data_IF_986209604760
#
_entry.id   IF_986209604760
#
_cell.length_a   1.000
_cell.length_b   1.000
_cell.length_c   1.000
_cell.angle_alpha   90.00
_cell.angle_beta   90.00
_cell.angle_gamma   90.00
#
_symmetry.space_group_name_H-M   'P 1'
#
loop_
_entity.id
_entity.type
_entity.pdbx_description
1 polymer ?
#
# COMPACT_ATOMS: atom_id res chain seq x y z
N UNK A 1 -40.56 -65.90 20.85
CA UNK A 1 -39.68 -65.44 19.82
C UNK A 1 -40.16 -63.59 20.08
N UNK A 2 -39.07 -62.95 20.30
CA UNK A 2 -38.70 -61.31 20.65
C UNK A 2 -37.94 -61.05 19.92
N UNK A 3 -38.26 -60.45 18.25
CA UNK A 3 -37.54 -59.90 17.67
C UNK A 3 -37.16 -58.54 18.34
N UNK A 4 -35.81 -58.07 18.17
CA UNK A 4 -34.94 -57.19 18.59
C UNK A 4 -34.91 -56.05 17.38
N UNK A 5 -35.49 -54.90 17.50
CA UNK A 5 -34.89 -53.77 16.25
C UNK A 5 -34.41 -53.12 16.83
N UNK A 6 -33.32 -53.37 16.12
CA UNK A 6 -31.89 -52.39 16.43
C UNK A 6 -32.32 -50.91 15.43
N UNK A 7 -32.43 -49.89 16.09
CA UNK A 7 -32.30 -48.29 15.55
C UNK A 7 -30.89 -48.60 15.74
N UNK A 8 -30.12 -48.10 14.46
CA UNK A 8 -28.68 -48.35 13.96
C UNK A 8 -29.25 -46.38 13.91
N UNK A 9 -28.84 -45.72 15.09
CA UNK A 9 -28.63 -43.67 14.96
C UNK A 9 -27.13 -43.53 13.99
N UNK A 10 -27.88 -43.38 13.14
CA UNK A 10 -26.65 -42.70 11.93
C UNK A 10 -25.84 -41.21 12.81
N UNK A 11 -25.32 -41.38 12.84
CA UNK A 11 -24.61 -40.10 13.51
C UNK A 11 -23.99 -39.69 11.99
N UNK A 12 -24.84 -38.54 11.71
CA UNK A 12 -24.54 -37.47 10.94
C UNK A 12 -23.39 -36.81 11.25
N UNK A 13 -22.09 -37.03 10.74
CA UNK A 13 -20.44 -36.41 11.17
C UNK A 13 -20.68 -35.06 10.07
N UNK A 14 -20.97 -34.04 10.96
CA UNK A 14 -20.82 -32.57 9.94
C UNK A 14 -19.79 -32.40 9.29
N UNK A 15 -19.98 -32.41 7.84
CA UNK A 15 -19.07 -32.44 6.76
C UNK A 15 -17.73 -31.66 7.03
N UNK A 16 -16.57 -32.27 7.46
CA UNK A 16 -14.84 -31.81 7.51
C UNK A 16 -14.43 -30.86 6.50
N UNK A 17 -15.23 -31.14 4.88
CA UNK A 17 -14.78 -29.92 3.83
C UNK A 17 -15.72 -28.75 3.97
N UNK A 18 -16.79 -28.60 4.57
CA UNK A 18 -17.68 -27.17 4.88
C UNK A 18 -16.63 -26.31 5.55
N UNK A 19 -16.05 -26.84 6.70
CA UNK A 19 -14.84 -26.52 7.41
C UNK A 19 -13.55 -25.61 6.91
N UNK A 20 -12.85 -26.84 5.60
CA UNK A 20 -11.95 -26.43 4.98
C UNK A 20 -12.35 -24.88 4.20
N UNK A 21 -13.56 -24.84 3.40
CA UNK A 21 -13.20 -24.17 2.60
C UNK A 21 -14.10 -22.40 3.28
N UNK A 22 -14.14 -22.77 4.43
CA UNK A 22 -14.12 -21.35 5.22
C UNK A 22 -13.01 -21.02 5.93
N UNK A 23 -11.98 -22.37 6.57
CA UNK A 23 -10.58 -21.57 6.67
C UNK A 23 -9.62 -21.23 5.37
N UNK A 24 -10.42 -21.80 4.76
CA UNK A 24 -9.28 -20.88 3.45
C UNK A 24 -10.36 -19.62 2.94
N UNK A 25 -10.70 -19.31 2.72
CA UNK A 25 -11.45 -18.10 2.65
C UNK A 25 -10.94 -16.93 3.61
N UNK A 26 -11.48 -17.66 5.05
CA UNK A 26 -10.55 -16.49 6.29
C UNK A 26 -9.03 -16.62 6.30
N UNK A 27 -8.29 -17.88 5.48
CA UNK A 27 -6.92 -17.56 5.56
C UNK A 27 -6.58 -16.58 4.42
N UNK A 28 -7.49 -16.70 3.22
CA UNK A 28 -7.27 -15.86 2.09
C UNK A 28 -7.64 -14.01 2.75
N UNK A 29 -8.64 -13.99 3.55
CA UNK A 29 -8.65 -12.42 4.05
C UNK A 29 -7.72 -11.98 4.47
N UNK A 30 -7.09 -13.07 5.60
CA UNK A 30 -6.13 -12.44 6.47
C UNK A 30 -4.47 -12.29 6.03
N UNK A 31 -4.41 -13.01 5.15
CA UNK A 31 -3.37 -12.21 3.60
C UNK A 31 -3.53 -11.42 3.50
N UNK A 32 -4.79 -11.01 2.65
CA UNK A 32 -4.96 -9.77 2.23
C UNK A 32 -5.20 -8.30 2.86
N UNK A 33 -5.61 -8.73 4.28
CA UNK A 33 -5.25 -7.71 5.44
C UNK A 33 -3.35 -7.23 5.43
N UNK A 34 -3.29 -8.93 5.57
CA UNK A 34 -1.20 -8.59 6.40
C UNK A 34 -0.75 -7.61 4.69
N UNK A 35 -0.83 -7.48 3.80
CA UNK A 35 -0.64 -7.50 2.38
C UNK A 35 -0.77 -5.87 2.14
N UNK A 36 -2.10 -5.64 2.67
CA UNK A 36 -2.65 -4.47 2.63
C UNK A 36 -1.72 -3.41 3.53
N UNK A 37 -1.64 -4.23 5.22
CA UNK A 37 -0.67 -3.76 6.27
C UNK A 37 0.52 -3.57 6.01
N UNK A 38 1.22 -4.36 5.26
CA UNK A 38 2.55 -4.31 4.42
C UNK A 38 3.06 -3.07 3.46
N UNK A 39 1.69 -2.78 2.64
CA UNK A 39 1.90 -1.41 1.80
C UNK A 39 1.41 0.10 2.89
N UNK A 40 0.90 0.33 3.56
CA UNK A 40 1.27 0.88 4.49
C UNK A 40 2.26 1.17 5.52
N UNK A 41 2.58 0.15 5.78
CA UNK A 41 3.63 0.39 7.00
C UNK A 41 4.47 1.20 7.01
N UNK A 42 5.62 1.79 5.73
CA UNK A 42 6.51 2.82 5.50
C UNK A 42 5.93 4.41 6.01
N UNK A 43 4.56 4.59 5.89
CA UNK A 43 3.55 5.58 6.08
C UNK A 43 3.43 5.54 7.45
N UNK A 44 2.73 4.67 8.02
CA UNK A 44 2.50 4.38 9.42
C UNK A 44 4.43 4.79 10.09
N UNK A 45 5.00 4.18 10.25
CA UNK A 45 5.96 4.13 10.53
C UNK A 45 6.87 5.50 10.60
N UNK A 46 6.81 6.36 9.73
CA UNK A 46 7.14 7.35 9.31
C UNK A 46 6.61 8.81 10.07
N UNK A 47 5.09 8.60 10.01
CA UNK A 47 4.62 9.38 11.00
C UNK A 47 5.01 9.13 12.26
N UNK A 48 5.21 7.55 13.21
CA UNK A 48 5.55 7.70 14.39
C UNK A 48 6.56 8.21 15.09
N UNK A 49 7.73 7.63 13.66
CA UNK A 49 9.33 8.49 13.82
C UNK A 49 8.94 10.25 14.08
N UNK A 50 8.29 10.79 13.02
CA UNK A 50 7.91 12.33 13.09
C UNK A 50 7.24 13.07 14.79
N UNK A 51 6.36 11.99 14.94
CA UNK A 51 5.88 12.36 16.51
C UNK A 51 6.92 11.78 17.39
N UNK A 52 7.92 10.92 17.47
CA UNK A 52 8.72 10.82 18.56
C UNK A 52 9.61 11.78 18.22
N UNK A 53 10.51 12.24 17.33
CA UNK A 53 10.89 13.56 16.82
C UNK A 53 10.32 14.72 17.71
N UNK A 54 9.29 15.32 17.35
CA UNK A 54 8.59 15.99 18.24
C UNK A 54 8.69 16.36 19.67
N UNK A 55 8.30 14.83 20.02
CA UNK A 55 8.21 14.17 21.71
C UNK A 55 9.70 14.84 22.27
N UNK A 56 10.60 14.10 21.63
CA UNK A 56 12.16 14.62 21.78
C UNK A 56 12.68 15.87 21.79
N UNK A 57 12.47 16.72 21.22
CA UNK A 57 12.67 18.27 20.67
C UNK A 57 11.85 18.54 22.19
N UNK A 58 11.00 18.42 22.07
CA UNK A 58 9.85 19.47 23.10
C UNK A 58 10.52 18.94 24.73
N UNK A 59 10.94 17.62 24.90
CA UNK A 59 11.77 17.83 25.73
C UNK A 59 12.91 18.16 26.33
N UNK A 60 13.82 18.12 25.52
CA UNK A 60 14.86 18.79 24.75
C UNK A 60 14.62 20.85 25.16
N UNK A 61 14.08 20.94 24.53
CA UNK A 61 13.60 22.41 24.67
C UNK A 61 12.88 22.75 26.60
N UNK A 62 12.28 22.22 26.95
CA UNK A 62 11.71 22.42 28.23
C UNK A 62 13.30 21.67 29.30
N UNK A 63 14.16 21.07 29.01
CA UNK A 63 15.35 20.92 29.53
C UNK A 63 15.74 22.42 29.41
N UNK A 64 16.29 22.90 28.47
CA UNK A 64 16.74 24.29 28.09
C UNK A 64 16.40 25.42 28.76
N UNK A 65 14.91 25.63 28.82
CA UNK A 65 14.40 26.46 29.30
C UNK A 65 14.34 26.34 31.10
N UNK A 66 14.64 25.36 31.35
CA UNK A 66 15.05 25.17 32.66
C UNK A 66 16.59 25.51 33.57
N UNK A 67 17.35 25.38 32.43
CA UNK A 67 18.79 25.73 33.24
C UNK A 67 19.07 27.20 33.25
N UNK A 68 19.58 26.98 34.34
CA UNK A 68 20.05 28.78 35.18
C UNK A 68 21.22 29.64 33.57
N UNK A 69 20.70 30.59 33.50
CA UNK A 69 21.63 31.57 32.57
C UNK A 69 23.12 31.46 32.76
N UNK A 70 24.04 31.25 33.89
CA UNK A 70 24.74 30.37 34.24
C UNK A 70 25.33 29.41 34.05
N UNK A 71 25.01 28.35 33.90
CA UNK A 71 24.94 27.05 33.57
C UNK A 71 25.13 27.26 31.82
N UNK A 72 23.99 27.81 31.19
CA UNK A 72 24.09 28.10 30.15
C UNK A 72 25.01 28.83 29.32
N UNK A 73 25.56 30.17 29.92
CA UNK A 73 26.63 30.27 29.66
C UNK A 73 28.33 29.57 30.33
N UNK A 74 28.29 28.84 30.51
CA UNK A 74 29.59 27.64 31.08
C UNK A 74 29.71 26.71 29.83
N UNK A 75 28.21 26.27 29.16
CA UNK A 75 27.72 25.08 28.43
C UNK A 75 28.53 26.05 26.79
N UNK A 76 27.98 27.00 26.80
CA UNK A 76 28.40 27.66 25.41
C UNK A 76 29.93 28.03 25.59
N UNK A 77 30.65 28.53 26.64
CA UNK A 77 31.65 28.81 26.47
C UNK A 77 32.81 27.42 26.53
N UNK A 78 32.29 26.35 27.50
CA UNK A 78 33.30 25.45 26.97
C UNK A 78 32.92 24.53 25.67
N UNK A 79 32.15 25.11 25.08
CA UNK A 79 31.44 24.43 23.56
C UNK A 79 32.78 25.85 22.62
N UNK A 80 32.73 27.10 22.82
CA UNK A 80 33.35 27.90 22.29
C UNK A 80 34.81 27.63 22.00
N UNK A 81 35.41 27.20 23.08
CA UNK A 81 36.97 26.39 23.59
C UNK A 81 37.03 24.99 23.15
N UNK A 82 36.08 24.21 22.71
CA UNK A 82 36.13 23.25 21.75
C UNK A 82 36.40 23.42 20.14
N UNK A 83 35.80 24.68 20.09
CA UNK A 83 35.35 25.14 18.61
C UNK A 83 37.28 25.50 18.22
N UNK A 84 37.55 26.57 19.13
CA UNK A 84 39.02 27.03 19.11
C UNK A 84 40.02 26.01 19.17
N UNK A 85 39.66 24.83 19.79
CA UNK A 85 41.00 23.90 19.66
C UNK A 85 40.71 23.02 18.59
N UNK A 86 39.17 23.23 17.70
CA UNK A 86 39.43 22.17 16.16
C UNK A 86 39.69 23.35 15.71
N UNK A 87 40.03 24.49 15.42
CA UNK A 87 40.06 25.77 14.55
C UNK A 87 42.21 25.59 14.72
N UNK A 88 42.60 25.54 16.14
CA UNK A 88 43.55 25.45 15.88
C UNK A 88 44.60 24.51 15.56
N UNK A 89 44.14 22.82 15.47
CA UNK A 89 44.44 22.29 15.30
C UNK A 89 44.05 21.77 13.58
N UNK A 90 43.36 22.18 13.22
CA UNK A 90 43.04 22.59 11.39
C UNK A 90 43.85 23.53 10.52
N UNK A 91 44.75 24.37 11.70
CA UNK A 91 45.92 25.36 11.23
C UNK A 91 46.58 24.86 11.76
N UNK A 92 47.42 23.87 11.94
CA UNK A 92 48.33 23.34 12.13
C UNK A 92 49.26 24.09 13.54
N UNK A 93 48.20 24.55 14.56
CA UNK A 93 48.69 25.25 15.48
C UNK A 93 48.77 24.99 16.83
N UNK A 94 49.44 24.86 17.89
CA UNK A 94 49.68 24.32 18.86
C UNK A 94 48.57 24.50 19.60
N UNK A 95 47.70 23.81 20.51
CA UNK A 95 46.47 24.61 21.03
C UNK A 95 47.17 24.32 22.87
N UNK A 96 47.35 25.37 23.80
CA UNK A 96 47.90 25.11 24.93
C UNK A 96 46.81 25.30 26.17
N UNK A 97 45.31 25.57 26.10
CA UNK A 97 44.38 25.24 26.78
C UNK A 97 43.98 23.65 27.09
N UNK A 98 43.59 23.31 28.43
CA UNK A 98 42.93 22.17 28.91
C UNK A 98 41.70 21.61 27.91
N UNK A 99 41.88 19.92 27.17
CA UNK A 99 41.05 20.08 25.75
C UNK A 99 39.99 19.57 26.66
N UNK A 100 38.64 20.17 26.11
CA UNK A 100 37.36 20.03 26.18
C UNK A 100 37.00 18.58 26.04
N UNK A 101 36.16 17.67 26.97
CA UNK A 101 35.95 16.18 26.46
C UNK A 101 34.88 16.26 25.48
N UNK A 102 34.80 15.79 24.08
CA UNK A 102 33.66 16.23 23.31
C UNK A 102 32.39 15.50 23.68
N UNK A 103 32.32 14.47 24.82
CA UNK A 103 30.84 13.81 25.40
C UNK A 103 30.36 14.66 25.86
N UNK A 104 30.82 15.71 26.87
CA UNK A 104 30.34 16.50 27.90
C UNK A 104 30.09 17.93 27.11
N UNK A 105 30.52 18.44 25.82
CA UNK A 105 29.84 19.27 25.12
C UNK A 105 28.36 19.12 25.03
N UNK A 106 27.83 20.66 24.92
CA UNK A 106 26.51 20.41 24.77
C UNK A 106 25.51 19.38 25.45
N UNK A 107 25.45 19.13 26.51
CA UNK A 107 24.96 17.82 27.06
C UNK A 107 24.30 18.17 28.12
N UNK A 108 23.05 17.80 28.02
CA UNK A 108 22.38 18.04 28.92
C UNK A 108 21.59 17.21 29.84
N UNK A 109 21.59 15.64 29.54
CA UNK A 109 21.41 14.45 29.97
C UNK A 109 22.28 13.71 28.62
N UNK A 110 21.66 11.97 29.41
CA UNK A 110 22.75 10.93 28.71
C UNK A 110 22.82 10.12 27.43
N UNK A 111 21.24 11.45 26.68
CA UNK A 111 20.51 10.93 25.41
C UNK A 111 21.71 11.57 24.07
N UNK A 112 22.91 12.46 24.62
CA UNK A 112 23.60 13.18 23.92
C UNK A 112 22.87 13.73 22.77
N UNK A 113 21.41 14.44 23.01
CA UNK A 113 21.00 15.39 21.68
C UNK A 113 21.68 16.56 22.24
N UNK A 114 22.38 17.10 20.85
CA UNK A 114 23.00 18.76 21.06
C UNK A 114 21.82 19.69 20.55
N UNK A 115 21.04 19.50 20.27
CA UNK A 115 19.53 20.20 19.50
C UNK A 115 19.10 19.58 18.61
N UNK A 116 18.53 20.48 17.19
CA UNK A 116 17.69 19.95 16.05
C UNK A 116 17.81 20.40 14.78
N UNK A 117 17.95 20.47 13.87
CA UNK A 117 18.02 20.77 12.55
C UNK A 117 16.22 20.92 11.56
N UNK A 118 15.98 22.25 10.88
CA UNK A 118 14.97 22.17 10.28
C UNK A 118 15.56 22.56 8.66
N UNK A 119 14.81 21.97 7.47
CA UNK A 119 15.50 22.27 6.28
C UNK A 119 13.56 22.23 5.38
N UNK A 120 13.56 23.52 5.29
CA UNK A 120 12.17 23.75 4.93
C UNK A 120 11.81 23.29 3.66
N UNK A 121 13.08 23.60 2.33
CA UNK A 121 12.45 23.54 1.42
C UNK A 121 12.40 21.58 0.95
N UNK A 122 12.74 20.86 1.68
CA UNK A 122 12.70 19.17 1.81
C UNK A 122 11.82 18.96 2.77
N UNK A 123 10.77 19.79 3.66
CA UNK A 123 10.41 19.08 4.87
C UNK A 123 10.71 18.19 5.56
N UNK A 124 12.35 18.29 5.98
CA UNK A 124 13.06 18.02 7.30
C UNK A 124 12.72 18.89 8.10
N UNK A 125 11.72 18.70 9.01
CA UNK A 125 10.92 19.41 9.91
C UNK A 125 11.86 18.33 11.31
N UNK A 126 12.42 19.45 12.49
CA UNK A 126 12.98 19.33 13.50
C UNK A 126 13.03 17.78 13.46
N UNK A 127 14.43 17.54 12.88
CA UNK A 127 15.57 16.36 13.16
C UNK A 127 16.14 16.75 14.51
N UNK A 128 16.60 15.22 15.43
CA UNK A 128 17.65 15.67 16.44
C UNK A 128 18.99 15.71 15.88
N UNK A 129 19.47 16.33 16.38
CA UNK A 129 21.20 15.97 16.27
C UNK A 129 21.57 15.79 17.67
N UNK A 130 22.58 14.35 17.30
CA UNK A 130 23.29 13.89 18.29
C UNK A 130 24.95 13.77 18.62
N UNK A 131 25.46 13.54 19.24
CA UNK A 131 27.02 13.34 19.69
C UNK A 131 27.07 12.14 18.29
N UNK A 132 28.14 12.32 18.12
CA UNK A 132 29.25 11.02 16.99
C UNK A 132 28.08 10.60 15.89
N UNK A 133 28.60 9.57 15.32
CA UNK A 133 28.06 8.99 14.12
C UNK A 133 28.24 7.69 13.84
N UNK A 134 27.63 6.84 14.75
CA UNK A 134 27.67 5.36 15.08
C UNK A 134 26.34 4.97 14.32
N UNK A 135 26.09 3.90 13.90
CA UNK A 135 25.31 3.25 13.23
C UNK A 135 23.74 3.92 14.27
N UNK A 136 23.79 3.57 15.47
CA UNK A 136 22.36 3.25 16.39
C UNK A 136 22.53 5.28 15.93
N UNK A 137 23.40 5.77 16.41
CA UNK A 137 22.99 7.83 16.09
C UNK A 137 22.37 7.93 15.21
N UNK A 138 22.68 7.66 13.86
CA UNK A 138 22.28 7.91 12.33
C UNK A 138 21.17 6.83 11.91
N UNK A 139 21.12 6.05 12.93
CA UNK A 139 19.60 5.77 12.96
C UNK A 139 18.41 6.24 13.48
N UNK A 140 18.36 7.11 15.02
CA UNK A 140 18.25 7.99 16.06
C UNK A 140 17.94 9.39 15.13
N UNK A 141 18.34 9.67 14.31
CA UNK A 141 18.26 11.32 13.91
C UNK A 141 20.15 11.78 13.02
N UNK A 142 20.61 13.01 13.00
CA UNK A 142 21.55 13.65 12.46
C UNK A 142 22.83 13.47 13.58
N UNK A 143 23.91 12.97 13.24
CA UNK A 143 24.73 12.78 13.92
C UNK A 143 25.53 14.58 14.16
N UNK A 144 26.69 14.09 14.65
CA UNK A 144 27.51 15.29 14.42
C UNK A 144 29.04 14.75 14.87
N UNK A 145 30.09 15.29 13.37
CA UNK A 145 31.32 13.93 13.16
C UNK A 145 32.20 14.72 14.79
N UNK A 146 33.03 13.92 15.51
CA UNK A 146 33.77 14.21 16.02
C UNK A 146 35.02 15.15 15.35
N UNK A 147 35.04 15.80 16.13
CA UNK A 147 37.07 16.55 15.78
C UNK A 147 36.13 17.11 14.57
N UNK A 148 34.89 18.05 14.03
CA UNK A 148 34.94 18.76 13.64
C UNK A 148 33.87 19.78 14.97
N UNK A 149 33.88 21.18 14.26
CA UNK A 149 33.16 22.68 14.89
C UNK A 149 31.87 22.23 15.36
N UNK A 150 31.83 21.86 16.72
CA UNK A 150 30.00 22.01 17.32
C UNK A 150 29.46 22.91 16.59
N UNK A 151 27.86 22.84 16.57
CA UNK A 151 27.02 23.50 15.80
C UNK A 151 26.66 25.00 16.64
N UNK A 152 27.40 25.50 17.23
CA UNK A 152 27.17 26.46 17.81
C UNK A 152 27.12 28.40 17.03
N UNK A 153 27.93 27.77 16.07
CA UNK A 153 28.64 28.26 14.96
C UNK A 153 29.56 29.79 15.79
N UNK A 154 30.35 30.65 14.71
CA UNK A 154 31.38 31.54 15.02
C UNK A 154 31.91 31.47 13.96
N UNK A 155 32.99 32.66 14.19
CA UNK A 155 34.02 32.57 12.88
C UNK A 155 34.95 31.51 12.82
N UNK A 156 35.74 30.80 12.06
CA UNK A 156 36.51 30.37 11.78
C UNK A 156 35.78 29.07 12.62
N UNK A 157 34.93 28.08 12.21
CA UNK A 157 34.21 27.16 12.52
C UNK A 157 33.43 25.76 11.04
N UNK A 158 33.68 25.40 11.24
CA UNK A 158 33.21 24.18 9.96
C UNK A 158 32.51 22.93 11.26
N UNK A 159 31.03 23.08 11.19
CA UNK A 159 30.37 21.86 11.85
C UNK A 159 30.11 20.66 10.76
N UNK A 160 30.02 19.52 10.91
CA UNK A 160 29.93 18.45 10.09
C UNK A 160 28.68 17.36 10.28
N UNK A 161 27.41 17.55 9.77
CA UNK A 161 26.41 16.80 10.49
C UNK A 161 26.02 15.92 9.63
N UNK A 162 26.55 14.08 9.65
CA UNK A 162 25.91 13.28 8.82
C UNK A 162 24.29 12.78 9.12
N UNK A 163 23.75 12.14 8.48
CA UNK A 163 22.45 11.77 8.25
C UNK A 163 22.28 10.41 6.96
N UNK A 164 21.21 9.06 7.36
CA UNK A 164 21.26 8.53 6.37
C UNK A 164 20.40 9.21 5.06
N UNK A 165 20.17 8.40 3.84
CA UNK A 165 19.09 8.70 2.75
C UNK A 165 19.25 7.44 2.63
N UNK A 166 17.95 7.61 1.66
CA UNK A 166 17.27 6.21 0.94
C UNK A 166 16.36 5.06 2.29
N UNK A 167 16.48 5.58 3.71
CA UNK A 167 15.31 4.59 4.10
C UNK A 167 13.92 5.07 4.09
N UNK A 168 13.59 3.73 4.19
CA UNK A 168 12.00 3.40 4.07
C UNK A 168 11.38 4.26 4.82
N UNK A 169 11.96 3.72 6.32
CA UNK A 169 11.35 4.52 7.91
C UNK A 169 12.35 6.11 7.74
N UNK A 170 11.96 6.86 8.34
CA UNK A 170 12.48 8.28 8.58
C UNK A 170 13.43 8.68 7.31
N UNK A 171 13.07 9.24 6.63
CA UNK A 171 13.39 9.75 5.45
C UNK A 171 15.02 10.86 5.51
N UNK A 172 15.20 11.50 6.71
CA UNK A 172 16.30 12.18 7.30
C UNK A 172 16.73 12.67 5.56
N UNK A 173 17.92 12.84 5.48
CA UNK A 173 18.87 13.52 4.49
C UNK A 173 18.57 12.47 3.08
N UNK A 174 17.37 11.91 2.44
CA UNK A 174 16.95 11.28 1.95
C UNK A 174 16.53 12.38 0.11
N UNK A 175 16.47 13.45 0.80
CA UNK A 175 15.89 14.29 -0.29
C UNK A 175 16.89 16.00 -0.19
N UNK A 176 17.93 15.33 0.24
CA UNK A 176 19.37 16.63 0.60
C UNK A 176 19.45 16.82 -1.11
N UNK A 177 19.41 16.02 -2.30
CA UNK A 177 19.93 16.39 -3.66
C UNK A 177 18.67 17.54 -4.60
N UNK A 178 17.91 17.76 -3.94
CA UNK A 178 16.84 18.52 -4.24
C UNK A 178 17.34 19.83 -3.65
N UNK A 179 18.17 20.09 -2.81
CA UNK A 179 18.38 21.22 -2.65
C UNK A 179 19.59 22.04 -3.50
N UNK A 180 19.16 23.52 -3.72
CA UNK A 180 20.19 24.43 -4.48
C UNK A 180 20.75 25.20 -3.89
N UNK A 181 21.90 26.12 -4.52
CA UNK A 181 22.23 27.30 -3.97
C UNK A 181 21.46 28.18 -3.69
N UNK A 182 21.66 28.59 -2.04
CA UNK A 182 20.82 29.28 -1.92
C UNK A 182 19.36 29.38 -0.50
N UNK A 183 19.15 27.86 -1.04
CA UNK A 183 18.20 27.23 0.01
C UNK A 183 19.06 27.42 1.12
N UNK A 184 17.97 27.37 2.26
CA UNK A 184 18.16 27.34 3.81
C UNK A 184 18.40 26.31 4.50
N UNK A 185 19.01 26.22 5.75
CA UNK A 185 18.58 25.27 6.98
C UNK A 185 18.83 25.89 8.04
N UNK A 186 17.89 25.44 9.09
CA UNK A 186 17.97 25.60 10.57
C UNK A 186 18.93 25.30 11.48
N UNK A 187 19.74 25.55 12.58
CA UNK A 187 19.99 24.73 13.31
C UNK A 187 19.52 25.71 14.96
N UNK A 188 19.10 24.61 15.74
CA UNK A 188 18.63 25.40 17.44
C UNK A 188 19.57 24.63 18.04
N UNK A 189 20.41 25.26 18.86
CA UNK A 189 21.54 24.22 19.96
C UNK A 189 21.25 25.51 21.40
N UNK A 190 21.09 24.99 22.36
CA UNK A 190 20.30 25.56 23.17
C UNK A 190 19.55 26.14 23.36
N UNK A 191 19.55 27.70 23.86
CA UNK A 191 18.58 28.94 23.21
C UNK A 191 19.38 29.72 21.63
N UNK A 192 20.38 29.29 20.53
CA UNK A 192 20.81 29.93 19.88
C UNK A 192 20.09 29.05 18.66
N UNK A 193 19.34 29.89 18.02
CA UNK A 193 19.16 30.10 16.29
C UNK A 193 19.77 30.46 15.43
N UNK A 194 20.56 29.28 14.75
CA UNK A 194 20.83 29.68 13.96
C UNK A 194 20.64 29.77 12.50
N UNK A 195 21.01 29.82 11.65
CA UNK A 195 20.20 30.53 9.68
C UNK A 195 21.50 29.82 8.80
N UNK A 196 21.81 29.37 8.22
CA UNK A 196 22.85 29.00 6.82
C UNK A 196 22.20 28.80 5.58
N UNK A 197 22.62 29.55 5.26
CA UNK A 197 22.28 29.69 3.78
C UNK A 197 23.42 28.45 2.52
N UNK A 198 22.95 27.84 1.78
CA UNK A 198 23.92 26.90 1.14
C UNK A 198 24.46 27.56 0.12
N UNK A 199 25.70 27.35 -0.09
CA UNK A 199 26.60 28.13 -0.91
C UNK A 199 27.38 27.11 -1.76
N UNK A 200 27.54 25.98 -1.11
CA UNK A 200 28.55 24.53 -2.18
C UNK A 200 27.74 23.67 -2.11
N UNK A 201 27.90 22.64 -3.22
CA UNK A 201 27.02 21.58 -3.28
C UNK A 201 28.36 20.54 -4.12
N UNK A 202 28.71 19.41 -3.52
CA UNK A 202 29.50 18.59 -4.12
C UNK A 202 29.11 17.07 -4.01
N UNK A 203 29.53 16.34 -4.46
CA UNK A 203 29.67 14.80 -4.79
C UNK A 203 30.96 14.15 -4.75
N UNK A 204 30.98 13.93 -3.48
CA UNK A 204 33.00 12.95 -3.09
C UNK A 204 33.05 11.67 -2.98
N UNK A 205 34.12 11.64 -3.05
CA UNK A 205 34.12 9.80 -2.61
C UNK A 205 34.44 10.18 -1.08
N UNK A 206 33.92 8.81 -0.37
CA UNK A 206 34.07 8.78 0.90
C UNK A 206 35.08 8.43 1.93
N UNK A 207 35.98 8.68 0.82
CA UNK A 207 37.53 9.19 1.84
C UNK A 207 37.95 10.32 1.74
N UNK A 208 37.36 11.53 1.13
CA UNK A 208 37.58 12.59 0.57
C UNK A 208 37.14 13.40 1.56
N UNK A 209 37.91 13.95 2.49
CA UNK A 209 37.70 15.26 3.40
C UNK A 209 37.70 16.33 3.12
N UNK A 210 38.68 16.39 2.02
CA UNK A 210 39.48 17.72 1.92
C UNK A 210 38.73 18.91 2.20
N UNK A 211 37.47 18.99 1.62
CA UNK A 211 36.47 20.09 1.52
C UNK A 211 35.37 19.97 2.94
N UNK A 212 36.06 19.57 4.21
CA UNK A 212 35.62 19.50 5.28
C UNK A 212 36.06 20.26 6.85
N UNK A 213 37.51 21.09 6.51
CA UNK A 213 38.51 21.47 6.95
C UNK A 213 37.46 22.78 7.38
N UNK A 214 38.02 23.43 8.26
CA UNK A 214 37.89 24.71 8.65
C UNK A 214 38.78 25.65 7.76
N UNK A 215 37.75 26.56 7.57
CA UNK A 215 38.14 27.74 6.60
C UNK A 215 37.92 29.05 7.92
N UNK A 216 39.41 29.43 7.23
CA UNK A 216 39.70 30.58 8.14
C UNK A 216 38.60 32.36 7.59
N UNK A 217 37.69 32.98 8.64
CA UNK A 217 37.15 33.88 8.44
C UNK A 217 35.51 33.74 8.10
N UNK A 218 35.31 32.06 8.08
CA UNK A 218 33.68 31.52 7.98
C UNK A 218 33.29 31.09 8.80
N UNK A 219 31.64 31.25 9.01
CA UNK A 219 30.96 30.07 9.84
C UNK A 219 30.35 29.12 9.29
N UNK A 220 30.87 27.90 9.11
CA UNK A 220 29.97 26.87 7.73
C UNK A 220 29.45 25.69 8.82
N UNK A 221 28.77 25.26 7.98
CA UNK A 221 28.05 23.92 8.40
C UNK A 221 27.55 23.16 7.04
N UNK A 222 28.58 21.84 6.96
CA UNK A 222 28.32 20.92 6.11
C UNK A 222 26.89 19.31 6.08
N UNK A 223 26.10 19.36 5.63
CA UNK A 223 25.30 18.45 5.73
C UNK A 223 26.35 16.99 5.10
N UNK A 224 25.86 16.00 5.48
CA UNK A 224 26.83 14.58 4.96
C UNK A 224 25.47 13.60 4.75
N UNK A 225 25.06 13.16 3.52
CA UNK A 225 24.66 11.93 2.93
C UNK A 225 25.05 10.89 2.11
N UNK A 226 24.86 9.78 2.33
CA UNK A 226 24.99 8.79 0.88
C UNK A 226 24.48 8.79 -0.60
N UNK A 227 25.29 9.10 -1.32
CA UNK A 227 24.88 9.22 -2.21
C UNK A 227 25.36 8.50 -3.74
N UNK A 228 24.76 8.26 -4.84
CA UNK A 228 23.14 8.37 -5.08
C UNK A 228 22.30 7.56 -4.30
N UNK A 229 21.05 7.82 -4.05
CA UNK A 229 20.23 7.14 -2.83
C UNK A 229 20.10 5.68 -3.21
N UNK A 230 20.43 4.73 -2.51
CA UNK A 230 20.65 3.05 -2.99
C UNK A 230 21.30 2.94 -3.64
N UNK A 231 22.63 3.56 -4.30
CA UNK A 231 23.76 3.29 -4.80
C UNK A 231 24.89 3.30 -3.68
N UNK A 232 24.80 4.73 -3.01
CA UNK A 232 25.37 4.87 -1.34
C UNK A 232 26.97 4.87 -1.95
N UNK A 233 27.50 4.67 -2.71
CA UNK A 233 29.15 4.89 -3.33
C UNK A 233 29.78 5.82 -2.58
N UNK A 234 29.16 7.04 -2.74
CA UNK A 234 29.66 8.39 -3.11
C UNK A 234 29.11 9.65 -1.32
N UNK A 235 29.58 10.30 -1.49
CA UNK A 235 28.64 11.20 -0.71
C UNK A 235 28.53 12.46 -1.11
N UNK A 236 27.60 13.07 -0.90
CA UNK A 236 26.89 14.32 -1.10
C UNK A 236 26.99 15.18 -0.10
N UNK A 237 27.76 16.14 -0.48
CA UNK A 237 28.05 17.35 0.90
C UNK A 237 27.14 18.42 0.49
N UNK A 238 26.53 19.01 1.26
CA UNK A 238 25.99 20.57 1.35
C UNK A 238 26.51 21.37 2.40
N UNK A 239 27.22 22.18 1.75
CA UNK A 239 27.76 23.09 2.84
C UNK A 239 26.90 24.60 2.45
N UNK A 240 26.41 25.34 4.06
CA UNK A 240 26.10 26.38 4.20
C UNK A 240 26.78 27.46 4.80
N UNK A 241 27.06 28.64 4.56
CA UNK A 241 27.45 29.92 5.18
C UNK A 241 26.37 30.71 6.24
N UNK A 242 26.90 30.77 7.36
CA UNK A 242 25.56 31.59 7.91
C UNK A 242 25.47 32.99 7.86
N UNK A 243 24.26 33.06 7.68
CA UNK A 243 23.31 34.21 7.85
C UNK A 243 22.63 34.98 8.79
N UNK A 244 22.36 36.26 8.89
CA UNK A 244 21.40 36.80 9.87
C UNK A 244 20.22 36.14 9.80
N UNK A 245 19.58 35.82 10.99
CA UNK A 245 18.33 34.82 11.60
C UNK A 245 17.21 35.59 10.81
N UNK A 246 16.89 36.68 10.97
CA UNK A 246 15.56 37.92 10.64
C UNK A 246 15.84 37.63 9.09
N UNK A 247 17.10 37.47 8.34
CA UNK A 247 16.95 37.79 6.98
C UNK A 247 16.06 36.80 6.59
N UNK A 248 15.00 37.18 6.29
CA UNK A 248 13.90 36.17 5.03
C UNK A 248 14.26 36.05 3.13
N UNK A 249 14.71 34.95 3.31
CA UNK A 249 15.11 34.44 1.95
C UNK A 249 14.02 34.09 1.53
N UNK A 250 13.64 34.67 -0.27
CA UNK A 250 12.71 33.93 -1.01
C UNK A 250 12.63 32.32 -1.38
N UNK A 251 13.72 31.83 -0.90
CA UNK A 251 13.65 30.19 -0.89
C UNK A 251 13.42 29.47 0.05
N UNK A 252 12.87 29.99 1.09
CA UNK A 252 12.42 29.02 2.16
C UNK A 252 10.85 28.91 1.85
N UNK A 253 10.24 29.73 0.67
CA UNK A 253 8.86 29.53 0.36
C UNK A 253 8.89 28.02 -0.76
N UNK A 254 9.67 27.99 -0.62
CA UNK A 254 10.30 26.71 -2.06
C UNK A 254 9.66 25.38 -1.69
N UNK A 255 8.87 24.85 -2.05
CA UNK A 255 9.13 23.59 -1.88
C UNK A 255 9.54 22.43 -2.66
N UNK A 256 10.95 22.21 -2.76
CA UNK A 256 11.72 21.33 -3.48
C UNK A 256 11.10 19.85 -3.77
N UNK A 257 10.31 19.47 -3.16
CA UNK A 257 10.36 17.85 -2.69
C UNK A 257 8.35 17.95 -2.30
N UNK A 258 7.71 18.32 -3.25
CA UNK A 258 5.90 18.46 -3.24
C UNK A 258 5.86 16.65 -3.63
N UNK A 259 6.27 16.28 -4.66
CA UNK A 259 6.02 14.91 -5.00
C UNK A 259 7.60 13.83 -4.11
N UNK A 260 7.76 14.21 -3.13
CA UNK A 260 8.68 13.32 -2.80
C UNK A 260 8.40 11.98 -2.27
N UNK A 261 9.63 11.17 -1.85
CA UNK A 261 9.27 9.70 -1.39
C UNK A 261 7.71 9.46 -1.00
N UNK A 262 7.08 9.87 0.22
CA UNK A 262 6.18 9.44 0.81
C UNK A 262 4.98 9.71 -0.04
N UNK A 263 5.16 11.30 -1.39
CA UNK A 263 3.69 10.69 -2.19
C UNK A 263 3.71 9.50 -2.99
N UNK A 264 4.85 9.19 -3.22
CA UNK A 264 4.58 8.01 -3.93
C UNK A 264 4.44 6.55 -3.76
N UNK A 265 5.13 6.92 -2.27
CA UNK A 265 4.60 5.16 -1.60
C UNK A 265 2.99 5.49 -1.49
N UNK A 266 2.35 6.70 -1.06
CA UNK A 266 0.96 6.44 -1.23
C UNK A 266 0.08 6.50 -1.99
N UNK A 267 0.84 6.78 -3.26
CA UNK A 267 -0.18 6.81 -4.66
C UNK A 267 -0.14 5.68 -4.87
N UNK A 268 1.23 4.51 -4.59
CA UNK A 268 1.52 3.28 -5.48
C UNK A 268 0.36 2.35 -4.32
N UNK A 269 0.91 2.49 -3.31
CA UNK A 269 -0.24 1.98 -2.22
C UNK A 269 -1.24 2.15 -2.17
N UNK A 270 -2.02 3.22 -2.23
CA UNK A 270 -3.59 3.47 -2.83
C UNK A 270 -3.91 3.19 -4.10
N UNK A 271 -3.11 3.07 -4.62
CA UNK A 271 -3.48 2.64 -6.48
C UNK A 271 -4.07 0.86 -6.01
N UNK A 272 -2.84 0.61 -5.68
CA UNK A 272 -2.81 -1.40 -5.48
C UNK A 272 -3.49 -1.59 -4.57
N UNK A 273 -4.34 -1.12 -3.29
CA UNK A 273 -5.09 -0.99 -3.01
C UNK A 273 -6.89 -0.80 -3.43
N UNK A 274 -6.83 0.26 -4.69
CA UNK A 274 -8.16 0.22 -5.33
C UNK A 274 -8.23 -1.30 -6.25
N UNK A 275 -7.37 -1.93 -6.69
CA UNK A 275 -7.00 -2.78 -7.56
C UNK A 275 -7.58 -4.19 -6.62
N UNK A 276 -6.73 -3.99 -5.97
CA UNK A 276 -7.32 -5.10 -5.18
C UNK A 276 -8.88 -5.23 -4.93
N UNK A 277 -9.66 -3.85 -4.28
CA UNK A 277 -11.15 -3.86 -4.02
C UNK A 277 -11.35 -4.05 -5.32
N UNK A 278 -11.16 -3.64 -6.05
CA UNK A 278 -12.15 -3.57 -7.94
C UNK A 278 -12.00 -5.44 -7.96
N UNK A 279 -11.17 -5.67 -7.91
CA UNK A 279 -10.79 -7.39 -7.98
C UNK A 279 -11.81 -8.36 -7.05
N UNK A 280 -11.73 -7.83 -5.97
CA UNK A 280 -13.12 -8.42 -4.59
C UNK A 280 -14.05 -8.16 -5.17
N UNK A 281 -14.52 -6.78 -5.48
CA UNK A 281 -15.88 -6.39 -5.79
C UNK A 281 -16.39 -7.55 -7.21
N UNK A 282 -15.44 -7.13 -8.20
CA UNK A 282 -15.89 -7.85 -9.34
C UNK A 282 -16.01 -9.72 -9.14
N UNK A 283 -15.50 -10.30 -8.27
CA UNK A 283 -15.48 -11.83 -7.79
C UNK A 283 -16.80 -11.75 -6.87
N UNK A 284 -17.51 -10.78 -5.96
CA UNK A 284 -18.74 -11.03 -5.66
C UNK A 284 -19.76 -10.39 -6.66
N UNK A 285 -19.90 -9.58 -7.40
CA UNK A 285 -20.67 -9.35 -8.50
C UNK A 285 -20.81 -10.68 -9.62
N UNK A 286 -19.55 -10.36 -10.50
CA UNK A 286 -19.11 -11.50 -11.58
C UNK A 286 -20.01 -12.99 -11.29
N UNK A 287 -20.15 -13.70 -10.00
CA UNK A 287 -21.17 -14.60 -10.01
C UNK A 287 -22.33 -14.50 -9.82
N UNK A 288 -22.77 -13.35 -9.91
CA UNK A 288 -24.64 -13.49 -9.79
C UNK A 288 -25.10 -13.02 -10.88
N UNK A 289 -24.50 -13.66 -11.99
CA UNK A 289 -25.43 -13.22 -13.43
C UNK A 289 -26.63 -14.21 -13.28
N UNK A 290 -27.58 -13.43 -14.25
CA UNK A 290 -28.98 -13.89 -13.85
C UNK A 290 -28.63 -14.78 -15.17
N UNK A 291 -29.96 -15.66 -15.14
CA UNK A 291 -30.19 -16.95 -16.58
C UNK A 291 -31.63 -16.77 -16.48
N UNK A 292 -32.03 -17.06 -17.52
CA UNK A 292 -33.13 -16.09 -18.44
C UNK A 292 -33.78 -17.16 -19.11
N UNK A 293 -35.22 -17.68 -18.48
CA UNK A 293 -36.02 -18.97 -19.52
C UNK A 293 -37.63 -17.91 -20.23
N UNK A 294 -38.30 -18.33 -21.05
CA UNK A 294 -39.24 -17.80 -21.50
C UNK A 294 -40.44 -18.52 -21.55
N UNK A 295 -41.53 -18.70 -20.86
CA UNK A 295 -42.53 -19.76 -20.92
C UNK A 295 -43.89 -18.63 -21.07
N UNK A 296 -44.98 -19.25 -21.26
CA UNK A 296 -46.77 -18.87 -21.31
C UNK A 296 -47.03 -18.54 -19.87
N UNK A 297 -46.60 -19.09 -18.62
CA UNK A 297 -46.83 -18.93 -17.79
C UNK A 297 -45.35 -18.36 -16.61
N UNK A 298 -45.69 -17.81 -15.43
CA UNK A 298 -45.28 -17.12 -14.60
C UNK A 298 -44.64 -18.83 -13.51
N UNK A 299 -43.34 -19.17 -13.88
CA UNK A 299 -42.60 -20.33 -12.87
C UNK A 299 -41.78 -19.78 -12.30
N UNK A 300 -42.43 -19.80 -10.29
CA UNK A 300 -41.48 -19.92 -9.64
C UNK A 300 -40.84 -21.18 -9.15
N UNK A 301 -41.98 -22.07 -8.84
CA UNK A 301 -41.19 -23.70 -9.10
C UNK A 301 -41.11 -24.84 -10.55
N UNK A 302 -39.97 -24.39 -10.88
CA UNK A 302 -39.94 -25.18 -12.52
C UNK A 302 -39.71 -26.62 -12.41
N UNK A 303 -40.70 -27.05 -13.12
CA UNK A 303 -40.47 -28.98 -12.77
C UNK A 303 -39.88 -29.24 -14.77
N UNK A 304 -39.10 -30.27 -14.45
CA UNK A 304 -38.85 -30.64 -15.89
C UNK A 304 -40.02 -31.09 -17.02
N UNK A 305 -41.37 -31.29 -17.05
CA UNK A 305 -42.78 -31.72 -18.02
C UNK A 305 -43.22 -30.28 -18.28
N UNK A 306 -42.53 -28.76 -17.63
CA UNK A 306 -42.85 -27.53 -18.53
C UNK A 306 -42.28 -27.50 -19.35
N UNK A 307 -42.65 -26.86 -20.38
CA UNK A 307 -41.91 -27.10 -21.95
C UNK A 307 -41.18 -28.13 -22.15
N UNK A 308 -41.82 -28.79 -23.06
CA UNK A 308 -40.90 -30.47 -23.42
C UNK A 308 -39.87 -29.83 -24.41
N UNK A 309 -39.44 -28.66 -24.49
CA UNK A 309 -38.34 -28.32 -25.58
C UNK A 309 -37.21 -29.16 -25.49
N UNK A 310 -37.12 -29.43 -26.75
CA UNK A 310 -35.79 -30.91 -27.16
C UNK A 310 -34.85 -30.32 -27.97
N UNK A 311 -33.90 -29.29 -27.07
CA UNK A 311 -32.53 -28.81 -27.59
C UNK A 311 -31.52 -29.86 -27.93
N UNK A 312 -30.71 -28.70 -28.18
CA UNK A 312 -29.32 -29.34 -29.07
C UNK A 312 -28.70 -30.25 -27.68
N UNK A 313 -28.76 -30.54 -26.40
CA UNK A 313 -28.73 -31.44 -25.55
C UNK A 313 -30.10 -32.49 -25.13
N UNK A 314 -30.91 -32.73 -25.55
CA UNK A 314 -31.99 -33.32 -25.29
C UNK A 314 -33.00 -32.79 -24.09
N UNK A 315 -33.71 -33.47 -24.31
CA UNK A 315 -34.74 -33.19 -22.96
C UNK A 315 -33.78 -32.85 -21.50
N UNK A 316 -34.71 -31.78 -21.33
CA UNK A 316 -34.12 -30.77 -20.15
C UNK A 316 -34.93 -29.52 -19.97
N UNK A 317 -34.83 -28.99 -18.82
CA UNK A 317 -34.75 -27.41 -18.83
C UNK A 317 -33.85 -26.53 -18.62
N UNK A 318 -34.40 -25.42 -19.85
CA UNK A 318 -33.28 -24.27 -20.35
C UNK A 318 -33.50 -22.94 -20.12
N UNK A 319 -32.37 -22.70 -20.09
CA UNK A 319 -32.08 -21.38 -20.03
C UNK A 319 -30.76 -20.71 -20.68
N UNK A 320 -31.45 -19.56 -20.64
CA UNK A 320 -29.98 -18.45 -21.36
C UNK A 320 -29.13 -17.27 -20.83
N UNK A 321 -27.99 -17.03 -21.00
CA UNK A 321 -27.35 -16.34 -20.04
C UNK A 321 -27.91 -14.73 -21.18
N UNK A 322 -28.26 -14.76 -22.02
CA UNK A 322 -29.22 -13.35 -22.49
C UNK A 322 -30.14 -13.34 -22.88
N UNK A 323 -31.03 -12.44 -22.69
CA UNK A 323 -32.16 -12.01 -22.20
C UNK A 323 -32.93 -11.88 -23.55
N UNK A 324 -32.23 -11.04 -24.65
CA UNK A 324 -32.71 -11.05 -25.52
C UNK A 324 -32.71 -12.23 -26.85
N UNK A 325 -31.79 -12.99 -26.55
CA UNK A 325 -31.88 -14.19 -27.18
C UNK A 325 -32.95 -14.98 -27.10
N UNK A 326 -33.25 -14.98 -25.13
CA UNK A 326 -33.88 -15.87 -24.84
C UNK A 326 -35.32 -15.53 -25.18
N UNK A 327 -35.77 -13.94 -25.08
CA UNK A 327 -37.16 -13.41 -26.09
C UNK A 327 -37.46 -13.87 -27.55
N UNK A 328 -36.09 -13.95 -28.03
CA UNK A 328 -36.12 -14.12 -29.56
C UNK A 328 -36.76 -15.54 -30.15
N UNK A 329 -36.16 -16.64 -29.24
CA UNK A 329 -35.94 -17.79 -29.33
C UNK A 329 -37.39 -18.04 -29.07
N UNK A 330 -38.48 -17.84 -27.86
CA UNK A 330 -39.47 -18.05 -27.30
C UNK A 330 -40.58 -17.14 -28.49
N UNK A 331 -40.37 -16.20 -28.75
CA UNK A 331 -41.03 -15.36 -30.07
C UNK A 331 -41.57 -16.12 -31.26
N UNK A 332 -40.20 -17.00 -31.74
CA UNK A 332 -40.22 -17.95 -32.84
C UNK A 332 -40.90 -19.15 -32.39
N UNK A 333 -40.78 -19.69 -30.99
CA UNK A 333 -41.71 -20.95 -30.83
C UNK A 333 -43.38 -20.70 -30.67
N UNK A 334 -43.65 -19.32 -29.59
CA UNK A 334 -44.71 -19.26 -29.81
C UNK A 334 -45.43 -18.19 -29.88
N UNK A 335 -45.79 -17.99 -31.31
CA UNK A 335 -46.00 -16.52 -32.11
C UNK A 335 -47.11 -16.19 -31.10
N UNK A 336 -47.48 -14.97 -31.37
CA UNK A 336 -48.95 -13.96 -30.55
C UNK A 336 -49.37 -14.45 -29.33
N UNK A 337 -48.30 -15.65 -28.65
CA UNK A 337 -49.18 -16.05 -26.87
C UNK A 337 -48.73 -14.59 -25.94
N UNK A 338 -49.57 -14.42 -24.86
CA UNK A 338 -48.50 -13.39 -24.02
C UNK A 338 -47.44 -14.33 -23.04
N UNK A 339 -46.24 -14.25 -23.01
CA UNK A 339 -45.24 -14.67 -22.72
C UNK A 339 -44.92 -14.01 -21.21
N UNK A 340 -43.90 -15.03 -20.53
CA UNK A 340 -43.63 -14.33 -19.21
C UNK A 340 -41.93 -14.76 -19.19
N UNK A 341 -40.96 -13.69 -19.02
CA UNK A 341 -39.38 -13.89 -18.92
C UNK A 341 -39.05 -14.34 -17.48
N UNK A 342 -38.82 -15.10 -17.42
CA UNK A 342 -38.61 -16.21 -15.65
C UNK A 342 -37.00 -15.68 -15.71
N UNK A 343 -36.46 -15.23 -14.59
CA UNK A 343 -35.58 -14.61 -14.12
C UNK A 343 -34.94 -15.66 -12.96
N UNK A 344 -33.90 -16.47 -13.40
CA UNK A 344 -33.30 -16.94 -12.44
C UNK A 344 -31.87 -16.86 -12.10
N UNK A 345 -31.14 -17.72 -10.80
CA UNK A 345 -30.13 -17.61 -10.83
C UNK A 345 -30.02 -18.91 -10.02
N UNK A 346 -28.85 -19.40 -10.62
CA UNK A 346 -28.26 -21.10 -10.32
C UNK A 346 -27.28 -20.74 -8.75
N UNK A 347 -27.78 -21.00 -8.36
CA UNK A 347 -26.59 -21.79 -6.47
C UNK A 347 -25.77 -22.65 -7.43
N UNK A 348 -24.90 -22.37 -6.29
CA UNK A 348 -23.42 -23.12 -6.91
C UNK A 348 -23.27 -23.99 -5.60
N UNK A 349 -24.07 -25.18 -6.16
CA UNK A 349 -23.68 -26.47 -4.89
C UNK A 349 -22.30 -27.79 -5.72
N UNK A 350 -22.13 -28.56 -4.48
CA UNK A 350 -21.23 -29.52 -5.19
C UNK A 350 -21.61 -30.45 -5.05
N UNK A 351 -23.33 -30.97 -5.25
CA UNK A 351 -23.80 -32.11 -5.92
C UNK A 351 -24.01 -31.89 -7.34
N UNK A 352 -23.86 -30.69 -7.91
CA UNK A 352 -24.05 -30.19 -9.07
C UNK A 352 -23.01 -30.42 -10.14
N UNK A 353 -23.13 -31.46 -10.58
CA UNK A 353 -22.30 -32.03 -11.56
C UNK A 353 -22.54 -31.12 -13.14
N UNK A 354 -21.26 -30.69 -13.51
CA UNK A 354 -20.99 -29.85 -14.90
C UNK A 354 -20.50 -30.22 -16.02
N UNK A 355 -21.03 -30.22 -17.13
CA UNK A 355 -20.46 -30.22 -18.38
C UNK A 355 -20.29 -29.01 -18.95
N UNK A 356 -18.88 -28.34 -19.23
CA UNK A 356 -18.79 -27.10 -19.91
C UNK A 356 -18.31 -26.77 -21.02
N UNK A 357 -18.73 -26.85 -21.88
CA UNK A 357 -18.25 -26.10 -23.16
C UNK A 357 -18.15 -24.83 -23.40
N UNK A 358 -17.27 -24.52 -23.48
CA UNK A 358 -16.95 -22.64 -24.15
C UNK A 358 -17.77 -22.63 -25.21
N UNK A 359 -17.18 -23.53 -26.28
CA UNK A 359 -16.63 -23.60 -27.78
C UNK A 359 -17.50 -24.77 -28.39
N UNK A 360 -18.13 -24.91 -29.50
CA UNK A 360 -18.45 -26.39 -30.47
C UNK A 360 -17.01 -26.70 -30.85
N UNK A 361 -16.65 -27.73 -29.33
CA UNK A 361 -15.31 -28.44 -29.89
C UNK A 361 -15.53 -29.67 -30.52
N UNK A 362 -13.98 -30.28 -30.89
CA UNK A 362 -14.56 -31.76 -31.22
C UNK A 362 -15.46 -32.67 -29.92
N UNK A 363 -15.06 -32.28 -28.43
CA UNK A 363 -15.87 -32.56 -27.26
C UNK A 363 -16.87 -32.88 -27.08
N UNK A 364 -17.74 -31.38 -27.40
CA UNK A 364 -18.90 -30.39 -27.63
C UNK A 364 -19.86 -31.75 -28.51
N UNK A 365 -19.14 -32.68 -29.74
CA UNK A 365 -19.60 -33.22 -30.68
C UNK A 365 -19.57 -34.79 -30.39
N UNK A 366 -18.31 -34.94 -29.85
CA UNK A 366 -18.71 -36.25 -29.15
C UNK A 366 -19.40 -36.64 -27.96
N UNK A 367 -19.85 -35.25 -27.39
CA UNK A 367 -21.28 -35.48 -26.10
C UNK A 367 -22.55 -35.39 -27.02
N UNK A 368 -22.56 -34.52 -28.09
CA UNK A 368 -24.09 -34.57 -28.99
C UNK A 368 -23.89 -36.20 -29.75
N UNK A 369 -23.25 -36.61 -29.85
CA UNK A 369 -23.69 -38.16 -30.87
C UNK A 369 -23.48 -39.30 -29.25
N UNK A 370 -23.03 -38.68 -28.19
CA UNK A 370 -23.61 -40.29 -27.24
C UNK A 370 -25.21 -39.78 -26.78
N UNK A 371 -25.30 -38.47 -26.38
CA UNK A 371 -26.57 -38.23 -26.16
C UNK A 371 -27.70 -38.61 -27.14
N UNK A 372 -27.36 -38.81 -28.64
CA UNK A 372 -28.20 -39.53 -29.29
C UNK A 372 -28.38 -41.12 -29.45
N UNK A 373 -27.14 -41.60 -28.79
CA UNK A 373 -27.29 -42.81 -28.65
C UNK A 373 -28.59 -43.31 -27.55
N UNK A 374 -29.47 -44.58 -27.28
CA UNK A 374 -30.59 -44.66 -26.54
C UNK A 374 -30.24 -45.10 -25.31
N UNK A 375 -29.13 -45.61 -24.99
CA UNK A 375 -28.88 -45.95 -23.83
C UNK A 375 -28.31 -44.94 -22.65
N UNK A 376 -28.04 -43.50 -23.32
CA UNK A 376 -27.63 -42.78 -22.06
C UNK A 376 -28.45 -42.26 -20.87
N UNK A 377 -27.95 -42.35 -19.75
CA UNK A 377 -28.74 -42.34 -18.43
C UNK A 377 -28.23 -40.60 -18.19
N UNK A 378 -29.22 -39.73 -17.90
CA UNK A 378 -28.72 -38.69 -17.40
C UNK A 378 -28.15 -38.23 -15.75
N UNK A 379 -27.80 -37.50 -15.01
CA UNK A 379 -26.87 -37.86 -13.83
C UNK A 379 -28.08 -37.29 -12.97
N UNK A 380 -28.40 -37.66 -11.83
CA UNK A 380 -29.38 -37.16 -10.47
C UNK A 380 -29.01 -35.56 -10.48
N UNK A 381 -27.58 -34.92 -10.74
CA UNK A 381 -27.41 -33.75 -10.54
C UNK A 381 -26.81 -32.76 -11.77
N UNK A 382 -27.70 -33.08 -12.76
CA UNK A 382 -26.42 -32.90 -14.40
C UNK A 382 -26.72 -31.69 -14.70
N UNK A 383 -26.05 -30.51 -15.10
CA UNK A 383 -26.10 -29.50 -15.61
C UNK A 383 -25.14 -29.30 -17.02
N UNK A 384 -25.57 -29.11 -18.29
CA UNK A 384 -24.77 -29.12 -19.28
C UNK A 384 -24.96 -27.19 -19.04
N UNK A 385 -23.31 -26.98 -19.88
CA UNK A 385 -23.68 -25.86 -20.32
C UNK A 385 -22.75 -26.11 -21.52
N UNK A 386 -23.04 -24.99 -22.60
CA UNK A 386 -22.71 -25.10 -23.74
C UNK A 386 -23.97 -23.57 -24.93
N UNK A 387 -22.60 -23.03 -25.77
CA UNK A 387 -22.54 -21.92 -26.55
C UNK A 387 -24.18 -22.35 -26.92
N UNK A 388 -24.87 -20.88 -27.26
CA UNK A 388 -26.54 -20.94 -27.91
C UNK A 388 -26.29 -21.43 -29.30
N UNK A 389 -26.94 -21.95 -30.04
CA UNK A 389 -26.62 -22.70 -31.43
C UNK A 389 -26.91 -21.89 -32.61
N UNK A 390 -27.56 -20.83 -32.59
CA UNK A 390 -27.67 -19.24 -33.20
C UNK A 390 -26.89 -17.78 -32.82
N UNK A 391 -27.13 -17.79 -31.58
CA UNK A 391 -25.77 -16.59 -31.50
C UNK A 391 -24.73 -17.50 -29.85
N UNK A 392 -23.54 -17.07 -31.16
CA UNK A 392 -22.59 -17.09 -30.69
C UNK A 392 -21.73 -16.32 -29.18
N UNK A 393 -22.18 -15.40 -28.52
CA UNK A 393 -21.81 -14.58 -27.06
C UNK A 393 -23.36 -14.96 -26.18
N UNK A 394 -23.47 -15.79 -26.61
CA UNK A 394 -24.81 -16.37 -25.62
C UNK A 394 -24.42 -18.01 -25.48
N UNK A 395 -24.89 -18.11 -23.87
CA UNK A 395 -24.62 -19.68 -23.23
C UNK A 395 -26.03 -20.13 -23.17
N UNK A 396 -26.50 -21.24 -23.11
CA UNK A 396 -27.17 -22.37 -22.94
C UNK A 396 -27.03 -23.12 -21.51
N UNK A 397 -27.81 -23.05 -20.56
CA UNK A 397 -27.88 -24.18 -19.19
C UNK A 397 -28.97 -24.69 -19.42
N UNK A 398 -28.58 -26.00 -19.61
CA UNK A 398 -30.05 -27.68 -19.53
C UNK A 398 -29.41 -27.97 -18.13
N UNK A 399 -30.62 -28.08 -17.57
CA UNK A 399 -30.77 -28.86 -16.50
C UNK A 399 -31.75 -30.37 -16.64
N UNK A 400 -30.73 -30.92 -16.13
CA UNK A 400 -31.34 -32.54 -16.77
C UNK A 400 -32.42 -33.75 -15.92
N UNK A 401 -32.26 -33.11 -14.33
CA UNK A 401 -33.48 -33.81 -13.51
C UNK A 401 -33.77 -32.72 -12.67
N UNK A 402 -34.42 -32.88 -11.76
CA UNK A 402 -35.50 -32.33 -10.68
C UNK A 402 -34.93 -32.00 -9.91
N UNK A 403 -33.74 -33.02 -9.01
CA UNK A 403 -32.74 -32.56 -7.82
C UNK A 403 -31.37 -31.66 -8.94
N UNK A 404 -31.62 -31.23 -9.91
CA UNK A 404 -30.50 -30.14 -10.47
C UNK A 404 -31.13 -28.59 -10.02
N UNK A 405 -33.20 -28.95 -10.53
CA UNK A 405 -33.59 -27.91 -10.54
C UNK A 405 -33.55 -27.31 -9.17
N UNK A 406 -33.29 -28.35 -8.47
CA UNK A 406 -33.82 -27.24 -6.80
C UNK A 406 -32.38 -26.51 -6.02
N UNK A 407 -31.75 -26.75 -7.36
CA UNK A 407 -29.92 -25.21 -7.16
C UNK A 407 -30.64 -24.28 -7.92
N UNK A 408 -31.55 -23.92 -8.60
CA UNK A 408 -31.86 -22.74 -9.46
C UNK A 408 -32.88 -21.77 -8.10
N UNK A 409 -32.43 -20.51 -8.02
CA UNK A 409 -33.08 -19.50 -6.94
C UNK A 409 -33.63 -18.61 -8.08
N UNK A 410 -35.12 -19.14 -8.23
CA UNK A 410 -36.24 -17.97 -8.84
C UNK A 410 -35.87 -16.66 -8.21
N UNK A 411 -35.49 -15.34 -9.07
CA UNK A 411 -35.78 -13.87 -8.92
C UNK A 411 -36.84 -13.10 -8.80
N UNK A 412 -36.92 -13.36 -10.02
CA UNK A 412 -38.74 -12.57 -10.57
C UNK A 412 -38.95 -12.71 -11.67
N UNK A 413 -40.34 -12.73 -12.77
CA UNK A 413 -40.87 -12.60 -13.40
C UNK A 413 -41.67 -12.04 -14.18
N UNK A 414 -41.27 -11.36 -15.24
CA UNK A 414 -41.62 -10.50 -16.10
C UNK A 414 -43.03 -10.21 -17.63
N UNK A 415 -43.47 -10.01 -17.31
CA UNK A 415 -44.71 -10.04 -18.27
C UNK A 415 -44.48 -9.72 -19.58
N UNK A 416 -44.14 -10.10 -20.94
CA UNK A 416 -43.60 -9.68 -22.44
C UNK A 416 -45.01 -9.01 -22.99
N UNK A 417 -45.57 -7.76 -23.26
CA UNK A 417 -46.76 -7.32 -24.00
C UNK A 417 -46.14 -7.21 -25.23
N UNK A 418 -47.04 -7.72 -25.93
CA UNK A 418 -47.19 -7.53 -27.53
C UNK A 418 -46.83 -6.32 -27.90
N UNK A 419 -45.77 -5.83 -28.24
CA UNK A 419 -45.73 -4.18 -29.45
C UNK A 419 -46.22 -4.81 -30.22
N UNK A 420 -47.40 -4.32 -30.58
CA UNK A 420 -47.70 -3.42 -31.45
C UNK A 420 -49.20 -2.24 -31.14
N UNK A 421 -48.09 -1.00 -30.85
CA UNK A 421 -49.29 -0.15 -30.79
C UNK A 421 -48.28 0.37 -32.21
N UNK A 422 -49.62 -0.07 -33.43
CA UNK A 422 -49.35 0.71 -34.50
C UNK A 422 -50.88 1.14 -34.99
N UNK A 423 -51.45 2.65 -34.62
CA UNK A 423 -52.16 3.35 -34.84
C UNK A 423 -52.02 4.59 -33.99
#
# INVERSE_FOLDING_TARGET
>A
MKFIQHKASQKQQRPKKKRRLILRNALSILLAIIALGLLFYPIVVNFMVAQQNLTTIQNYRAQVSKIPAQKEHELLASARLYNEYIYAVSQGVAFKKALPDYNKQLSLDESGMMGYIAIPQINVRNVPIYHGDSEKILFAGVGHIPQTSLPIGGINTHAVLPAHSGRVNNTLFTELDKLKLGDVFYLSVLDLDLKYKIDNIKVVDPKDISSLNVIKGKDLVTLVTCYPTGINNKRLLVTGERVPYNQKLPSEAINRNSFGYNFWVMLASGVLALLGLLIVLYWLFANKRPLYQVSLEKLEKPTLAHDSLRGDFGAGFYLVTSKSVAIAQAEKIYPDQPLYLNVYRLRKHKELSRWIFKNKSENWEKYLSKVKNSNFVDKEHELIIGPHPTARKAQQYCLKSTKALAHLRYLKSIPLRKGKEQS
#
